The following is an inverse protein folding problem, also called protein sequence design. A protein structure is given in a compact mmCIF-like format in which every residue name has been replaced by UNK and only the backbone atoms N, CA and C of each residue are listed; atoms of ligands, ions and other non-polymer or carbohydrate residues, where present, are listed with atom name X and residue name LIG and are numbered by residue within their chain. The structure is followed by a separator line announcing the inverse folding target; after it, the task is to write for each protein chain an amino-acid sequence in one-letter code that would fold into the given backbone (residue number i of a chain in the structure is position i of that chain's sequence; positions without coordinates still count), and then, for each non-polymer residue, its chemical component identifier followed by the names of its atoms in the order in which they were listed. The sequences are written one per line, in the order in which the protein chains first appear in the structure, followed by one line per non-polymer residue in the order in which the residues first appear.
data_IF_126035657933
#
_entry.id   IF_126035657933
#
_cell.length_a   1.000
_cell.length_b   1.000
_cell.length_c   1.000
_cell.angle_alpha   90.00
_cell.angle_beta   90.00
_cell.angle_gamma   90.00
#
_symmetry.space_group_name_H-M   'P 1'
#
loop_
_entity.id
_entity.type
_entity.pdbx_description
1 polymer ?
#
# COMPACT_ATOMS: atom_id res chain seq x y z
N UNK A 1 36.48 -19.47 -17.26
CA UNK A 1 37.37 -20.42 -18.54
C UNK A 1 38.73 -19.91 -17.71
N UNK A 2 39.31 -20.94 -17.58
CA UNK A 2 40.84 -20.03 -18.06
C UNK A 2 41.93 -21.33 -18.31
N UNK A 3 42.76 -20.94 -19.38
CA UNK A 3 43.38 -21.94 -19.61
C UNK A 3 45.39 -20.92 -19.96
N UNK A 4 46.23 -21.74 -19.18
CA UNK A 4 47.70 -20.89 -18.96
C UNK A 4 48.77 -21.57 -20.27
N UNK A 5 49.28 -20.30 -20.80
CA UNK A 5 50.94 -20.74 -21.68
C UNK A 5 51.06 -18.95 -21.55
N UNK A 6 52.66 -19.12 -21.45
CA UNK A 6 53.61 -19.55 -21.23
C UNK A 6 54.84 -19.10 -22.12
N UNK A 7 55.72 -18.58 -21.67
CA UNK A 7 56.83 -18.75 -22.19
C UNK A 7 57.79 -18.08 -21.43
N UNK A 8 59.04 -18.87 -21.30
CA UNK A 8 60.46 -18.88 -20.55
C UNK A 8 61.08 -18.67 -21.89
N UNK A 9 61.84 -17.49 -21.80
CA UNK A 9 63.77 -17.64 -22.23
C UNK A 9 64.33 -16.31 -22.79
N UNK A 10 65.56 -16.26 -22.27
CA UNK A 10 66.07 -15.20 -22.20
C UNK A 10 66.97 -14.64 -21.30
N UNK A 11 68.57 -15.56 -21.83
CA UNK A 11 69.18 -15.49 -21.06
C UNK A 11 70.01 -14.55 -22.09
N UNK A 12 70.87 -13.43 -20.99
CA UNK A 12 72.17 -12.51 -21.15
C UNK A 12 72.83 -12.05 -19.78
N UNK A 13 73.74 -12.46 -19.83
CA UNK A 13 74.91 -12.17 -18.94
C UNK A 13 75.05 -11.60 -17.33
N UNK A 14 75.62 -12.05 -16.41
CA UNK A 14 75.98 -11.17 -15.25
C UNK A 14 77.08 -10.26 -15.29
N UNK A 15 76.29 -8.89 -15.60
CA UNK A 15 77.17 -8.15 -15.68
C UNK A 15 77.07 -7.60 -14.25
N UNK A 16 77.81 -7.58 -13.37
CA UNK A 16 78.00 -6.84 -12.14
C UNK A 16 77.07 -5.35 -11.96
N UNK A 17 75.89 -5.73 -12.02
CA UNK A 17 74.68 -4.53 -11.96
C UNK A 17 74.05 -4.31 -9.83
N UNK A 18 74.90 -4.84 -9.54
CA UNK A 18 74.37 -4.80 -8.08
C UNK A 18 74.10 -4.11 -7.17
N UNK A 19 73.79 -2.47 -7.86
CA UNK A 19 73.39 -1.25 -7.24
C UNK A 19 71.92 -1.08 -7.78
N UNK A 20 72.13 -1.73 -9.34
CA UNK A 20 70.40 -1.07 -10.06
C UNK A 20 69.50 -2.04 -9.70
N UNK A 21 70.08 -3.46 -9.43
CA UNK A 21 68.95 -4.61 -8.71
C UNK A 21 68.24 -4.26 -7.57
N UNK A 22 69.10 -4.06 -6.76
CA UNK A 22 68.92 -3.43 -5.51
C UNK A 22 67.57 -1.57 -5.67
N UNK A 23 68.09 -0.84 -6.38
CA UNK A 23 67.46 0.55 -6.53
C UNK A 23 65.90 -0.01 -7.15
N UNK A 24 66.19 -0.92 -7.74
CA UNK A 24 64.80 -1.30 -8.18
C UNK A 24 63.81 -2.12 -7.26
N UNK A 25 64.88 -3.05 -6.62
CA UNK A 25 63.96 -3.63 -5.31
C UNK A 25 63.22 -2.75 -4.65
N UNK A 26 63.95 -1.69 -4.15
CA UNK A 26 63.69 -0.63 -3.35
C UNK A 26 61.71 0.32 -3.77
N UNK A 27 62.36 0.70 -5.06
CA UNK A 27 61.21 1.03 -5.59
C UNK A 27 59.66 0.28 -5.69
N UNK A 28 60.29 -1.21 -5.90
CA UNK A 28 58.99 -2.49 -5.81
C UNK A 28 58.83 -2.28 -4.66
N UNK A 29 59.25 -2.07 -3.49
CA UNK A 29 58.68 -2.50 -2.29
C UNK A 29 58.07 -0.78 -1.60
N UNK A 30 58.70 0.21 -2.63
CA UNK A 30 57.60 1.29 -2.41
C UNK A 30 56.42 1.31 -2.64
N UNK A 31 56.33 0.94 -4.22
CA UNK A 31 54.96 0.62 -4.90
C UNK A 31 54.20 -0.54 -3.99
N UNK A 32 54.85 -1.31 -3.29
CA UNK A 32 53.87 -2.55 -2.60
C UNK A 32 53.25 -1.61 -1.64
N UNK A 33 54.03 -1.06 -0.56
CA UNK A 33 53.46 -0.55 0.63
C UNK A 33 52.23 0.92 0.08
N UNK A 34 52.78 1.62 -1.05
CA UNK A 34 51.62 2.48 -1.62
C UNK A 34 50.52 1.57 -1.90
N UNK A 35 50.71 0.68 -2.44
CA UNK A 35 49.21 -0.15 -2.82
C UNK A 35 48.53 -1.43 -1.55
N UNK A 36 49.40 -1.21 -0.77
CA UNK A 36 48.58 -1.40 0.68
C UNK A 36 47.79 -0.76 1.42
N UNK A 37 48.66 0.86 1.41
CA UNK A 37 47.72 1.73 1.70
C UNK A 37 46.80 2.27 1.28
N UNK A 38 46.78 2.23 -0.08
CA UNK A 38 46.02 2.43 -1.50
C UNK A 38 44.26 1.43 -1.02
N UNK A 39 44.79 0.22 -1.16
CA UNK A 39 43.93 -1.04 -1.08
C UNK A 39 43.05 -1.40 0.18
N UNK A 40 43.48 -0.28 1.64
CA UNK A 40 43.37 -0.71 3.06
C UNK A 40 42.26 0.88 2.70
N UNK A 41 42.80 1.82 2.12
CA UNK A 41 41.64 2.69 2.28
C UNK A 41 40.05 2.89 1.53
N UNK A 42 40.71 1.91 0.48
CA UNK A 42 39.85 1.66 -0.78
C UNK A 42 38.84 0.38 0.34
N UNK A 43 39.47 -0.51 0.57
CA UNK A 43 38.45 -1.37 1.70
C UNK A 43 37.54 -0.50 2.35
N UNK A 44 38.28 0.08 3.32
CA UNK A 44 37.60 0.87 4.70
C UNK A 44 36.52 1.67 4.04
N UNK A 45 36.75 2.47 2.66
CA UNK A 45 35.73 3.07 1.99
C UNK A 45 33.96 2.24 0.99
N UNK A 46 34.81 1.75 0.55
CA UNK A 46 33.73 0.34 0.18
C UNK A 46 32.74 -0.28 1.55
N UNK A 47 33.42 -0.51 2.81
CA UNK A 47 32.98 -1.06 3.92
C UNK A 47 31.95 0.44 4.40
N UNK A 48 32.26 1.36 4.44
CA UNK A 48 31.65 2.61 4.69
C UNK A 48 30.49 3.06 3.95
N UNK A 49 30.24 2.70 2.56
CA UNK A 49 29.11 2.95 1.78
C UNK A 49 28.50 1.84 1.98
N UNK A 50 28.80 0.46 2.18
CA UNK A 50 27.80 -0.66 2.88
C UNK A 50 27.16 -0.23 3.52
N UNK A 51 27.93 0.15 4.88
CA UNK A 51 27.13 0.55 5.71
C UNK A 51 25.82 1.42 6.33
N UNK A 52 26.06 2.30 5.34
CA UNK A 52 25.27 3.70 4.81
C UNK A 52 24.72 3.46 4.37
N UNK A 53 24.24 3.04 3.01
CA UNK A 53 23.29 2.25 2.52
C UNK A 53 22.65 1.63 3.29
N UNK A 54 22.52 0.50 4.05
CA UNK A 54 22.01 -0.27 5.15
C UNK A 54 21.13 0.44 6.25
N UNK A 55 21.90 1.38 6.91
CA UNK A 55 21.31 2.10 7.67
C UNK A 55 20.56 2.77 6.87
N UNK A 56 20.46 3.28 5.88
CA UNK A 56 19.69 3.87 4.77
C UNK A 56 18.15 3.06 4.28
N UNK A 57 18.37 1.99 3.87
CA UNK A 57 17.44 0.76 4.01
C UNK A 57 16.12 0.66 5.25
N UNK A 58 17.70 0.34 6.55
CA UNK A 58 16.94 0.07 7.89
C UNK A 58 15.90 1.54 8.01
N UNK A 59 16.17 2.73 8.25
CA UNK A 59 15.75 3.87 8.26
C UNK A 59 14.35 3.90 7.42
N UNK A 60 14.45 3.45 5.67
CA UNK A 60 13.08 2.74 5.13
C UNK A 60 12.39 2.37 5.60
N UNK A 61 12.80 0.92 5.78
CA UNK A 61 12.05 0.45 6.38
C UNK A 61 11.00 0.79 7.77
N UNK A 62 11.36 1.37 8.37
CA UNK A 62 11.01 1.94 9.98
C UNK A 62 10.10 3.06 9.38
N UNK A 63 10.52 3.95 8.54
CA UNK A 63 9.37 4.99 8.30
C UNK A 63 8.55 4.54 7.19
N UNK A 64 8.41 3.48 6.52
CA UNK A 64 7.03 1.99 5.78
C UNK A 64 6.37 1.45 7.16
N UNK A 65 6.67 1.39 8.23
CA UNK A 65 6.28 0.85 9.14
C UNK A 65 5.41 1.45 9.60
N UNK A 66 6.23 2.94 9.95
CA UNK A 66 5.30 3.48 10.71
C UNK A 66 4.06 4.16 9.92
N UNK A 67 4.76 4.55 9.03
CA UNK A 67 3.15 4.85 7.84
C UNK A 67 2.03 3.83 7.90
N UNK A 68 2.59 2.66 7.33
CA UNK A 68 1.53 1.37 7.52
C UNK A 68 0.77 1.47 9.12
N UNK A 69 1.46 1.63 9.90
CA UNK A 69 0.90 1.86 11.60
C UNK A 69 -0.38 2.90 11.39
N UNK A 70 -0.18 3.71 10.63
CA UNK A 70 -0.70 4.96 10.80
C UNK A 70 -1.83 4.53 9.74
N UNK A 71 -1.97 4.33 8.35
CA UNK A 71 -2.74 3.91 7.66
C UNK A 71 -4.04 3.02 7.79
N UNK A 72 -3.13 2.01 8.80
CA UNK A 72 -4.27 0.54 9.47
C UNK A 72 -5.37 1.36 10.29
N UNK A 73 -4.66 2.68 10.87
CA UNK A 73 -5.28 3.03 12.19
C UNK A 73 -6.30 3.78 12.04
N UNK A 74 -5.83 4.39 10.38
CA UNK A 74 -7.28 5.78 9.51
C UNK A 74 -8.13 4.54 8.94
N UNK A 75 -7.43 3.60 8.24
CA UNK A 75 -8.73 2.35 7.64
C UNK A 75 -9.71 1.92 8.79
N UNK A 76 -9.15 1.47 10.01
CA UNK A 76 -10.17 1.28 10.88
C UNK A 76 -11.02 1.94 11.05
N UNK A 77 -10.51 3.24 11.82
CA UNK A 77 -11.00 4.85 12.42
C UNK A 77 -12.27 5.12 11.11
N UNK A 78 -12.39 4.97 9.39
CA UNK A 78 -13.01 5.45 8.40
C UNK A 78 -13.90 3.79 8.57
N UNK A 79 -13.63 2.79 8.31
CA UNK A 79 -14.43 1.97 8.66
C UNK A 79 -15.94 1.58 9.56
N UNK A 80 -15.52 1.87 10.79
CA UNK A 80 -16.15 1.85 12.06
C UNK A 80 -17.25 3.37 11.76
N UNK A 81 -17.15 4.50 10.90
CA UNK A 81 -17.51 5.32 10.95
C UNK A 81 -18.45 4.85 9.77
N UNK A 82 -18.10 3.99 8.62
CA UNK A 82 -19.05 3.76 7.58
C UNK A 82 -20.03 3.35 8.00
N UNK A 83 -19.42 2.24 8.82
CA UNK A 83 -20.40 1.46 9.63
C UNK A 83 -21.94 2.02 10.57
N UNK A 84 -20.88 3.09 11.11
CA UNK A 84 -22.01 3.90 12.19
C UNK A 84 -23.09 4.82 11.32
N UNK A 85 -22.83 5.09 9.94
CA UNK A 85 -23.43 6.06 9.25
C UNK A 85 -24.48 5.03 8.42
N UNK A 86 -24.56 3.35 7.93
CA UNK A 86 -24.88 2.75 7.72
C UNK A 86 -26.32 2.49 8.33
N UNK A 87 -25.50 2.45 9.40
CA UNK A 87 -27.21 1.89 10.69
C UNK A 87 -27.75 3.00 10.76
N UNK A 88 -27.59 4.50 10.91
CA UNK A 88 -28.08 5.45 11.05
C UNK A 88 -28.92 5.59 9.81
N UNK A 89 -28.72 5.34 8.51
CA UNK A 89 -29.19 4.97 7.40
C UNK A 89 -30.14 3.50 7.22
N UNK A 90 -30.01 3.04 7.49
CA UNK A 90 -30.83 1.65 8.31
C UNK A 90 -32.30 2.05 8.95
N UNK A 91 -32.08 2.79 9.89
CA UNK A 91 -33.16 3.94 11.22
C UNK A 91 -33.86 4.65 10.53
N UNK A 92 -33.07 5.26 9.85
CA UNK A 92 -33.64 6.54 8.77
C UNK A 92 -34.74 6.07 7.53
N UNK A 93 -34.72 5.07 7.07
CA UNK A 93 -35.44 4.49 6.29
C UNK A 93 -36.15 3.69 6.49
N UNK A 94 -36.16 3.13 8.01
CA UNK A 94 -37.01 2.15 8.45
C UNK A 94 -38.51 3.19 8.54
N UNK A 95 -37.95 4.28 9.69
CA UNK A 95 -38.82 5.65 10.09
C UNK A 95 -39.41 6.34 8.81
N UNK A 96 -38.76 6.42 7.32
CA UNK A 96 -39.64 7.22 6.47
C UNK A 96 -40.40 6.08 6.28
N UNK A 97 -40.28 4.65 5.79
CA UNK A 97 -41.22 3.46 5.44
C UNK A 97 -42.64 3.39 6.66
N UNK A 98 -42.47 3.35 7.74
CA UNK A 98 -43.15 3.56 8.81
C UNK A 98 -44.05 5.14 8.58
N UNK A 99 -43.63 6.18 8.12
CA UNK A 99 -44.51 7.84 7.68
C UNK A 99 -45.49 7.47 6.72
N UNK A 100 -44.56 6.83 5.37
CA UNK A 100 -45.44 6.33 4.13
C UNK A 100 -46.48 5.51 4.22
N UNK A 101 -46.36 4.15 5.26
CA UNK A 101 -47.42 2.82 5.35
C UNK A 101 -48.21 3.81 5.98
N UNK A 102 -48.47 4.80 7.06
CA UNK A 102 -49.58 5.52 8.32
C UNK A 102 -49.75 6.52 7.04
N UNK A 103 -49.26 7.27 5.62
CA UNK A 103 -49.42 8.05 4.98
C UNK A 103 -50.71 7.47 4.05
N UNK A 104 -50.36 6.15 4.17
CA UNK A 104 -51.14 5.47 2.77
C UNK A 104 -52.63 4.92 3.55
N UNK A 105 -52.43 4.40 4.79
CA UNK A 105 -53.79 4.38 5.33
C UNK A 105 -54.72 5.21 5.72
N UNK A 106 -54.16 6.56 6.07
CA UNK A 106 -54.84 7.54 5.91
C UNK A 106 -55.47 8.18 4.63
N UNK A 107 -54.96 7.88 3.92
CA UNK A 107 -55.41 8.07 2.30
C UNK A 107 -56.31 6.85 1.98
N UNK A 108 -55.83 6.10 2.22
CA UNK A 108 -56.82 4.33 2.01
C UNK A 108 -58.43 4.95 2.71
N UNK A 109 -58.25 5.57 4.40
CA UNK A 109 -59.41 5.81 5.07
C UNK A 109 -60.22 6.79 4.31
N UNK A 110 -59.44 7.77 3.97
CA UNK A 110 -60.00 9.02 3.37
C UNK A 110 -60.77 8.68 2.12
N UNK A 111 -60.31 7.62 1.27
CA UNK A 111 -60.79 7.04 -0.29
C UNK A 111 -62.18 6.42 0.68
N UNK A 112 -62.32 5.79 1.45
CA UNK A 112 -63.04 4.89 1.78
C UNK A 112 -65.06 5.26 2.31
N UNK A 113 -64.37 6.81 3.28
CA UNK A 113 -65.44 7.49 3.76
C UNK A 113 -65.27 8.69 2.57
N UNK A 114 -64.97 8.80 1.63
CA UNK A 114 -65.39 9.84 0.00
C UNK A 114 -66.39 8.55 -0.78
N UNK A 115 -66.19 7.55 -0.70
CA UNK A 115 -67.40 6.17 -1.90
C UNK A 115 -68.42 6.21 -0.86
N UNK A 116 -67.99 5.83 0.47
CA UNK A 116 -69.29 5.74 1.41
C UNK A 116 -70.35 7.16 0.97
N UNK A 117 -69.72 8.28 0.92
CA UNK A 117 -70.50 9.54 1.07
C UNK A 117 -71.03 10.11 0.05
N UNK A 118 -70.20 9.81 -0.95
CA UNK A 118 -70.44 10.24 -2.37
C UNK A 118 -71.54 9.05 -3.54
N UNK A 119 -71.94 8.33 -2.86
CA UNK A 119 -73.43 7.23 -3.73
C UNK A 119 -72.75 7.13 -4.86
N UNK A 120 -71.44 6.49 -5.25
CA UNK A 120 -71.25 5.96 -6.68
C UNK A 120 -71.29 7.35 -7.55
N UNK A 121 -69.80 7.22 -8.14
CA UNK A 121 -69.05 7.77 -9.40
C UNK A 121 -68.41 8.67 -9.58
N UNK A 122 -67.03 7.88 -9.50
CA UNK A 122 -66.42 8.59 -10.81
C UNK A 122 -64.27 8.28 -10.60
N UNK A 123 -63.95 7.85 -11.51
CA UNK A 123 -62.39 7.63 -11.86
C UNK A 123 -61.44 7.79 -10.81
N UNK A 124 -60.85 6.30 -10.36
CA UNK A 124 -60.20 5.46 -11.43
C UNK A 124 -58.88 6.05 -11.54
N UNK A 125 -57.77 5.23 -10.92
CA UNK A 125 -56.41 5.89 -11.56
C UNK A 125 -55.29 6.96 -11.45
N UNK A 126 -54.60 7.00 -10.36
CA UNK A 126 -53.13 8.26 -10.02
C UNK A 126 -52.69 8.11 -8.89
N UNK A 127 -52.52 6.89 -7.92
CA UNK A 127 -51.47 6.20 -6.68
C UNK A 127 -50.68 5.44 -6.94
N UNK A 128 -50.90 3.95 -7.97
CA UNK A 128 -50.05 3.58 -7.57
C UNK A 128 -48.77 3.73 -8.30
N UNK A 129 -48.89 5.32 -7.94
CA UNK A 129 -47.19 5.23 -9.21
C UNK A 129 -45.89 5.66 -8.23
N UNK A 130 -46.21 5.83 -7.03
CA UNK A 130 -44.58 6.95 -6.68
C UNK A 130 -44.18 6.01 -5.19
N UNK A 131 -44.07 4.78 -5.20
CA UNK A 131 -43.23 3.95 -4.34
C UNK A 131 -42.78 2.37 -4.87
N UNK A 132 -41.61 2.60 -6.00
CA UNK A 132 -41.43 1.64 -6.48
C UNK A 132 -40.40 1.49 -5.23
N UNK A 133 -40.61 0.47 -4.53
CA UNK A 133 -39.73 -0.65 -3.78
C UNK A 133 -38.93 0.13 -2.52
N UNK A 134 -39.25 0.41 -1.10
CA UNK A 134 -38.97 0.56 0.00
C UNK A 134 -39.03 -0.22 0.82
N UNK A 135 -38.66 -1.54 0.36
CA UNK A 135 -38.92 -3.05 1.52
C UNK A 135 -37.60 -2.52 1.97
N UNK A 136 -37.52 -2.84 3.63
CA UNK A 136 -36.14 -2.93 4.21
C UNK A 136 -35.15 -4.10 3.60
N UNK A 137 -34.38 -3.32 2.68
CA UNK A 137 -33.61 -4.19 2.21
C UNK A 137 -32.28 -5.05 3.62
N UNK A 138 -32.55 -5.59 3.97
CA UNK A 138 -31.85 -6.40 4.87
C UNK A 138 -30.80 -7.08 4.07
N UNK A 139 -29.51 -6.04 4.39
CA UNK A 139 -28.29 -6.21 3.54
C UNK A 139 -27.88 -7.69 4.21
N UNK A 140 -27.73 -8.91 3.21
CA UNK A 140 -27.28 -10.07 4.24
C UNK A 140 -26.05 -9.77 4.68
N UNK A 141 -25.43 -10.08 5.91
CA UNK A 141 -24.38 -10.11 6.65
C UNK A 141 -23.22 -10.79 6.25
N UNK A 142 -23.28 -11.56 4.77
CA UNK A 142 -22.42 -12.13 4.45
C UNK A 142 -21.67 -11.46 3.11
N UNK A 143 -21.83 -10.59 2.51
CA UNK A 143 -20.88 -9.77 1.75
C UNK A 143 -19.65 -8.34 2.22
N UNK A 144 -20.01 -8.11 3.58
CA UNK A 144 -19.66 -7.49 4.54
C UNK A 144 -17.63 -8.10 4.68
N UNK A 145 -17.34 -8.96 4.38
CA UNK A 145 -16.00 -9.71 5.10
C UNK A 145 -15.02 -10.10 3.98
N UNK A 146 -15.76 -9.58 2.67
CA UNK A 146 -14.85 -10.48 1.32
C UNK A 146 -13.84 -9.50 0.69
N UNK A 147 -13.06 -8.69 1.23
CA UNK A 147 -11.88 -8.65 0.68
C UNK A 147 -10.41 -8.70 1.52
#
# INVERSE_FOLDING_TARGET
MASPNGTCSGSSSPFTNSGLDEDLQAEMDRKKRKRMLSNRESARRSRMRKQQHLDELTADASLLNRENGQLRTNLSLRTHHCLAMEAQNAVLRTRAWELASRLNSLNEIRQYLFLRNTGAGASDGLLDILLPNLQPMMMAPQDMFRY
#
